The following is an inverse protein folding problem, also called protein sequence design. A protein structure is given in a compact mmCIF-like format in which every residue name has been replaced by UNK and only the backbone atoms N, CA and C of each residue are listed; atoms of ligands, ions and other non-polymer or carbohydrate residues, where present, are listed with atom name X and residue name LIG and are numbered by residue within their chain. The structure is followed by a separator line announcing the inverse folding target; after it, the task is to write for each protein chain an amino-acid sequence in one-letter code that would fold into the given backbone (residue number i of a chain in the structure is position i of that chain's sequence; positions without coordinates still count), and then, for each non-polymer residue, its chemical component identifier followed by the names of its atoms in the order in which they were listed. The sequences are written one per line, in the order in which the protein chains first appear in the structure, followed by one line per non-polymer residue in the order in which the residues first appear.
data_IF_251342647536
#
_entry.id   IF_251342647536
#
_cell.length_a   1.000
_cell.length_b   1.000
_cell.length_c   1.000
_cell.angle_alpha   90.00
_cell.angle_beta   90.00
_cell.angle_gamma   90.00
#
_symmetry.space_group_name_H-M   'P 1'
#
loop_
_entity.id
_entity.type
_entity.pdbx_description
1 polymer ?
#
# COMPACT_ATOMS: atom_id res chain seq x y z
N UNK A 1 -25.14 3.16 4.39
CA UNK A 1 -24.87 3.24 3.13
C UNK A 1 -23.70 2.25 2.90
N UNK A 2 -22.84 2.30 3.45
CA UNK A 2 -21.91 1.28 3.61
C UNK A 2 -22.28 -0.23 2.89
N UNK A 3 -22.48 -1.18 3.70
CA UNK A 3 -23.24 -2.10 3.47
C UNK A 3 -23.88 -2.56 1.91
N UNK A 4 -24.70 -1.31 1.66
CA UNK A 4 -25.48 -1.60 0.46
C UNK A 4 -24.01 -1.35 -1.36
N UNK A 5 -22.80 -0.60 -0.68
CA UNK A 5 -21.97 -0.70 -1.72
C UNK A 5 -20.87 -1.98 -1.13
N UNK A 6 -20.08 -1.87 -0.06
CA UNK A 6 -19.33 -2.72 0.24
C UNK A 6 -19.13 -4.26 0.72
N UNK A 7 -20.85 -4.02 1.27
CA UNK A 7 -20.97 -5.39 1.52
C UNK A 7 -21.26 -6.80 0.99
N UNK A 8 -21.28 -8.19 1.26
CA UNK A 8 -21.15 -9.39 0.84
C UNK A 8 -20.28 -9.59 -0.25
N UNK A 9 -18.93 -8.91 0.70
CA UNK A 9 -17.56 -9.51 0.23
C UNK A 9 -16.64 -8.59 -0.68
N UNK A 10 -17.51 -7.52 -1.31
CA UNK A 10 -17.43 -6.86 -2.79
C UNK A 10 -15.98 -5.87 -2.55
N UNK A 11 -16.18 -5.37 -0.88
CA UNK A 11 -15.20 -4.45 -0.62
C UNK A 11 -13.58 -5.46 -0.76
N UNK A 12 -13.67 -7.05 -0.21
CA UNK A 12 -12.40 -7.76 -0.23
C UNK A 12 -12.27 -7.95 -1.67
N UNK A 13 -13.08 -8.50 -2.83
CA UNK A 13 -12.67 -8.52 -3.94
C UNK A 13 -11.92 -7.39 -4.86
N UNK A 14 -12.64 -6.42 -4.77
CA UNK A 14 -12.03 -4.93 -5.25
C UNK A 14 -10.56 -5.05 -4.80
N UNK A 15 -10.55 -5.23 -3.50
CA UNK A 15 -9.23 -4.68 -3.11
C UNK A 15 -8.30 -6.21 -3.13
N UNK A 16 -8.56 -7.24 -3.59
CA UNK A 16 -8.03 -8.12 -3.96
C UNK A 16 -7.91 -8.26 -5.93
N UNK A 17 -8.16 -7.52 -6.30
CA UNK A 17 -8.14 -6.98 -7.57
C UNK A 17 -6.74 -5.77 -7.62
N UNK A 18 -7.23 -4.90 -6.92
CA UNK A 18 -6.37 -3.90 -6.48
C UNK A 18 -4.82 -4.19 -6.50
N UNK A 19 -4.21 -5.21 -5.77
CA UNK A 19 -3.26 -5.70 -5.45
C UNK A 19 -2.52 -7.08 -6.83
N UNK A 20 -3.47 -7.52 -6.84
CA UNK A 20 -2.59 -8.18 -7.60
C UNK A 20 -2.47 -7.43 -9.34
N UNK A 21 -3.28 -6.07 -9.62
CA UNK A 21 -2.80 -4.52 -10.56
C UNK A 21 -1.44 -3.94 -9.78
N UNK A 22 -1.26 -4.41 -8.77
CA UNK A 22 0.12 -3.61 -7.86
C UNK A 22 1.17 -4.55 -9.04
N UNK A 23 1.21 -5.72 -9.55
CA UNK A 23 1.90 -6.88 -9.96
C UNK A 23 2.15 -7.05 -11.52
N UNK A 24 0.91 -6.89 -11.61
CA UNK A 24 0.79 -7.09 -13.36
C UNK A 24 0.63 -6.21 -13.99
N UNK A 25 -0.12 -4.67 -13.35
CA UNK A 25 -0.21 -3.77 -14.11
C UNK A 25 1.07 -3.10 -14.73
N UNK A 26 1.15 -2.27 -16.43
CA UNK A 26 2.46 -1.69 -16.63
C UNK A 26 2.96 -0.56 -15.72
N UNK A 27 1.86 -0.18 -15.22
CA UNK A 27 2.04 1.56 -14.99
C UNK A 27 2.60 0.84 -13.35
N UNK A 28 2.36 0.02 -12.83
CA UNK A 28 2.54 -0.30 -11.89
C UNK A 28 4.10 -0.67 -11.35
N UNK A 29 4.21 -2.00 -12.45
CA UNK A 29 5.42 -2.41 -12.44
C UNK A 29 6.84 -1.37 -13.08
N UNK A 30 6.34 -0.35 -13.63
CA UNK A 30 6.86 0.76 -13.80
C UNK A 30 7.46 1.46 -12.69
N UNK A 31 6.52 2.07 -12.05
CA UNK A 31 7.10 2.81 -10.66
C UNK A 31 7.82 1.95 -9.48
N UNK A 32 7.57 0.69 -9.29
CA UNK A 32 8.43 0.03 -8.62
C UNK A 32 9.90 -0.44 -9.38
N UNK A 33 9.58 -0.21 -10.42
CA UNK A 33 10.79 -0.21 -10.89
C UNK A 33 12.22 0.65 -10.37
N UNK A 34 11.29 1.66 -10.95
CA UNK A 34 11.51 3.38 -10.57
C UNK A 34 11.91 3.35 -9.45
N UNK A 35 11.01 3.06 -8.17
CA UNK A 35 11.40 2.98 -7.00
C UNK A 35 12.70 2.45 -6.47
N UNK A 36 12.88 0.89 -6.56
CA UNK A 36 14.19 -0.18 -6.51
C UNK A 36 15.20 0.15 -7.23
N UNK A 37 15.43 0.97 -8.81
CA UNK A 37 16.32 1.31 -9.23
C UNK A 37 17.21 2.78 -8.81
N UNK A 38 15.84 3.56 -8.06
CA UNK A 38 16.64 4.75 -6.96
C UNK A 38 17.12 4.35 -6.04
N UNK A 39 16.53 3.39 -5.33
CA UNK A 39 17.04 3.25 -4.32
C UNK A 39 18.39 2.60 -4.41
N UNK A 40 18.37 1.80 -5.45
CA UNK A 40 20.25 1.00 -5.31
C UNK A 40 21.31 1.81 -5.70
N UNK A 41 20.49 3.44 -6.11
CA UNK A 41 21.84 4.30 -6.89
C UNK A 41 22.58 4.38 -5.22
N UNK A 42 23.96 4.31 -5.64
CA UNK A 42 25.00 4.35 -5.05
C UNK A 42 25.24 6.34 -4.14
N UNK A 43 24.95 6.93 -5.10
CA UNK A 43 25.22 8.21 -4.46
C UNK A 43 23.75 8.58 -4.69
N UNK A 44 23.20 8.06 -3.85
CA UNK A 44 21.54 8.31 -3.09
C UNK A 44 21.61 9.45 -2.30
N UNK A 45 20.03 9.75 -1.72
CA UNK A 45 19.80 10.46 -1.05
C UNK A 45 18.85 10.36 -0.19
N UNK A 46 18.23 10.94 0.84
CA UNK A 46 17.14 10.58 1.23
C UNK A 46 15.87 10.32 0.03
N UNK A 47 14.96 9.24 -0.14
CA UNK A 47 13.94 9.01 -1.29
C UNK A 47 12.70 9.09 -0.20
N UNK A 48 11.96 9.91 -0.49
CA UNK A 48 10.93 10.30 -0.13
C UNK A 48 9.85 9.65 -1.66
N UNK A 49 9.33 8.27 -1.25
CA UNK A 49 7.53 8.01 -2.12
C UNK A 49 6.26 7.58 -1.61
N UNK A 50 4.74 8.34 -1.88
CA UNK A 50 3.90 7.94 -1.63
C UNK A 50 2.94 7.63 -2.74
N UNK A 51 1.57 7.45 -2.21
CA UNK A 51 0.71 7.25 -2.71
C UNK A 51 -0.54 8.17 -2.36
N UNK A 52 -1.73 8.33 -2.45
CA UNK A 52 -2.63 9.69 -2.41
C UNK A 52 -2.86 9.04 -0.73
N UNK A 53 -2.86 7.75 0.11
CA UNK A 53 -3.28 7.52 1.20
C UNK A 53 -1.99 6.96 1.78
N UNK A 54 -0.67 7.11 1.42
CA UNK A 54 0.24 6.24 1.97
C UNK A 54 0.10 4.81 2.33
N UNK A 55 -1.07 4.12 1.77
CA UNK A 55 -1.01 2.47 2.53
C UNK A 55 -1.15 1.69 1.35
N UNK A 56 -1.40 1.68 0.04
CA UNK A 56 -1.60 0.52 -0.60
C UNK A 56 -0.40 0.35 -1.61
N UNK A 57 -0.73 1.04 -2.84
CA UNK A 57 0.75 1.20 -3.57
C UNK A 57 2.01 2.03 -3.03
N UNK A 58 2.17 2.74 -1.74
CA UNK A 58 3.02 3.01 -0.82
C UNK A 58 3.41 1.85 -0.10
N UNK A 59 2.49 1.34 0.47
CA UNK A 59 2.92 -0.27 1.16
C UNK A 59 3.35 -1.35 0.15
N UNK A 60 2.65 -2.02 -0.92
CA UNK A 60 3.71 -2.60 -1.80
C UNK A 60 5.14 -2.01 -2.09
N UNK A 61 5.09 -0.89 -2.01
CA UNK A 61 6.89 -0.30 -2.60
C UNK A 61 7.32 -0.70 -1.07
N UNK A 62 7.05 -0.43 0.33
CA UNK A 62 7.88 -0.58 1.49
C UNK A 62 7.47 -2.13 1.71
N UNK A 63 7.08 -2.91 1.77
CA UNK A 63 6.96 -4.37 1.06
C UNK A 63 7.79 -4.93 0.69
N UNK A 64 7.92 -4.80 -1.08
CA UNK A 64 8.97 -4.95 -1.84
C UNK A 64 10.74 -5.05 -1.24
N UNK A 65 10.65 -4.08 -0.61
CA UNK A 65 11.90 -3.33 0.10
C UNK A 65 12.97 -4.39 0.86
N UNK A 66 12.33 -4.78 1.91
CA UNK A 66 12.54 -5.93 3.14
C UNK A 66 12.55 -6.99 2.21
N UNK A 67 11.75 -7.71 1.13
CA UNK A 67 11.49 -8.68 0.52
C UNK A 67 13.15 -9.05 -0.34
N UNK A 68 13.50 -7.86 -0.89
CA UNK A 68 14.32 -8.18 -1.67
C UNK A 68 16.10 -7.64 -0.88
N UNK A 69 16.01 -6.69 0.35
CA UNK A 69 17.04 -7.04 1.29
C UNK A 69 17.04 -8.14 2.31
N UNK A 70 16.31 -8.62 2.97
CA UNK A 70 15.85 -9.27 4.19
C UNK A 70 15.33 -10.61 3.53
N UNK A 71 15.25 -11.51 2.46
CA UNK A 71 14.29 -12.83 1.96
C UNK A 71 14.34 -13.50 3.24
N UNK A 72 14.33 -13.75 4.28
CA UNK A 72 14.49 -14.72 5.66
C UNK A 72 13.91 -13.82 6.57
N UNK A 73 13.81 -12.61 6.27
CA UNK A 73 13.38 -12.11 7.41
C UNK A 73 11.74 -11.65 7.24
N UNK A 74 10.78 -12.37 8.20
CA UNK A 74 9.11 -12.17 7.78
C UNK A 74 9.21 -10.75 7.99
N UNK A 75 9.26 -9.64 8.32
CA UNK A 75 9.31 -8.44 8.37
C UNK A 75 7.99 -7.42 7.84
N UNK A 76 8.32 -7.62 6.54
CA UNK A 76 7.47 -7.39 5.39
C UNK A 76 5.78 -7.06 6.07
N UNK A 77 5.14 -7.96 6.52
CA UNK A 77 3.72 -7.75 6.90
C UNK A 77 3.88 -6.79 8.00
N UNK A 78 4.54 -6.54 8.87
CA UNK A 78 4.85 -5.89 10.00
C UNK A 78 5.25 -4.20 9.57
N UNK A 79 5.75 -4.18 8.74
CA UNK A 79 5.90 -2.97 8.36
C UNK A 79 5.04 -2.55 7.11
N UNK A 80 4.36 -3.32 6.18
CA UNK A 80 3.06 -2.98 5.82
C UNK A 80 2.51 -3.06 6.61
N UNK A 81 2.15 -3.29 7.85
CA UNK A 81 0.73 -2.96 8.43
C UNK A 81 0.94 -1.83 9.79
N UNK A 82 2.59 -0.79 9.84
CA UNK A 82 2.78 0.08 10.56
C UNK A 82 2.04 1.35 10.47
N UNK A 83 1.73 1.37 9.00
CA UNK A 83 0.84 2.74 8.81
C UNK A 83 -0.55 2.72 9.40
N UNK A 84 -1.05 1.60 10.04
CA UNK A 84 -3.03 1.28 10.51
C UNK A 84 -2.79 2.41 11.54
N UNK A 85 -2.26 2.66 12.95
CA UNK A 85 -2.37 3.79 13.53
C UNK A 85 -3.54 5.31 12.85
N UNK A 86 -1.87 5.51 12.45
CA UNK A 86 -2.27 6.78 11.55
C UNK A 86 -3.32 7.19 10.63
N UNK A 87 -3.61 5.90 9.92
CA UNK A 87 -4.77 5.99 9.09
C UNK A 87 -5.94 6.04 9.40
N UNK A 88 -6.39 5.54 11.00
CA UNK A 88 -7.55 5.47 11.76
C UNK A 88 -7.80 6.88 12.15
N UNK A 89 -6.49 7.74 12.48
CA UNK A 89 -6.75 8.77 12.66
C UNK A 89 -6.91 9.56 11.53
N UNK A 90 -6.48 9.74 10.67
CA UNK A 90 -6.63 10.79 9.31
C UNK A 90 -7.91 10.20 8.49
N UNK A 91 -8.18 9.10 8.42
CA UNK A 91 -9.73 8.66 7.71
C UNK A 91 -11.21 8.54 9.09
N UNK A 92 -10.71 9.03 10.02
CA UNK A 92 -11.50 8.76 11.45
C UNK A 92 -13.08 9.65 10.80
N UNK A 93 -13.24 11.10 10.36
CA UNK A 93 -14.36 11.84 9.97
C UNK A 93 -15.02 10.79 8.65
N UNK A 94 -14.13 10.38 7.58
CA UNK A 94 -14.34 10.19 6.51
C UNK A 94 -14.98 8.58 6.50
N UNK A 95 -14.63 8.04 7.69
CA UNK A 95 -14.95 6.58 8.13
C UNK A 95 -16.46 6.62 8.70
N UNK A 96 -16.51 7.13 9.74
CA UNK A 96 -17.91 7.88 10.17
C UNK A 96 -18.97 8.54 9.68
N UNK A 97 -18.81 9.51 7.95
CA UNK A 97 -19.87 9.92 7.39
C UNK A 97 -20.07 8.41 6.46
N UNK A 98 -19.23 7.62 6.51
CA UNK A 98 -19.74 6.70 5.55
C UNK A 98 -20.48 5.73 5.93
N UNK A 99 -20.40 5.18 7.54
CA UNK A 99 -20.90 3.86 8.09
C UNK A 99 -22.10 4.56 8.93
N UNK A 100 -21.95 5.73 9.97
CA UNK A 100 -22.88 6.72 10.37
C UNK A 100 -24.60 6.97 9.55
N UNK A 101 -24.57 6.29 8.64
CA UNK A 101 -26.27 6.63 7.19
C UNK A 101 -26.73 5.03 6.68
#
# INVERSE_FOLDING_TARGET
KANRTLGGGRARQALEKDYRAFVTSASARAAYKKLVTELARRAGGPLPFHCTAGKYRTGGGVTLIPLLLRPDEPTAPDEYLAVRPALRVALATQVAAFTGG
#
